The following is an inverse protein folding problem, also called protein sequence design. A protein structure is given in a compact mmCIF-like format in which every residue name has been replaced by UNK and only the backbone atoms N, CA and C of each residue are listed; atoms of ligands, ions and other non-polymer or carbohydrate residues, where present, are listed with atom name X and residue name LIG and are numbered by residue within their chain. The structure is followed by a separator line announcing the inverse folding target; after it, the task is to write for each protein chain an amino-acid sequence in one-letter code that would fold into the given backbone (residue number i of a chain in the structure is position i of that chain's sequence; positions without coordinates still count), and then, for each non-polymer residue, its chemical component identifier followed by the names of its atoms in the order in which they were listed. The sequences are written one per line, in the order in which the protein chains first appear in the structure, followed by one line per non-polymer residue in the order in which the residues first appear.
data_IF_342876956207
#
_entry.id   IF_342876956207
#
_cell.length_a   1.000
_cell.length_b   1.000
_cell.length_c   1.000
_cell.angle_alpha   90.00
_cell.angle_beta   90.00
_cell.angle_gamma   90.00
#
_symmetry.space_group_name_H-M   'P 1'
#
loop_
_entity.id
_entity.type
_entity.pdbx_description
1 polymer ?
#
# COMPACT_ATOMS: atom_id res chain seq x y z
N UNK A 1 15.15 -5.20 -10.45
CA UNK A 1 15.72 -5.61 -8.92
C UNK A 1 14.70 -7.04 -9.03
N UNK A 2 15.46 -7.87 -8.05
CA UNK A 2 14.46 -9.13 -8.10
C UNK A 2 14.92 -9.97 -6.50
N UNK A 3 14.36 -10.80 -6.31
CA UNK A 3 14.29 -11.52 -5.24
C UNK A 3 15.52 -12.71 -5.04
N UNK A 4 15.92 -12.21 -3.56
CA UNK A 4 17.00 -13.43 -3.54
C UNK A 4 16.20 -14.78 -3.12
N UNK A 5 15.36 -14.89 -2.80
CA UNK A 5 14.92 -16.22 -2.18
C UNK A 5 13.91 -16.56 -3.47
N UNK A 6 13.35 -16.13 -4.37
CA UNK A 6 12.49 -16.11 -5.56
C UNK A 6 13.28 -15.91 -6.96
N UNK A 7 14.06 -15.99 -8.05
CA UNK A 7 13.99 -15.34 -9.02
C UNK A 7 13.69 -15.81 -10.22
N UNK A 8 12.55 -15.00 -10.40
CA UNK A 8 11.74 -14.96 -12.02
C UNK A 8 11.48 -14.41 -12.48
N UNK A 9 11.63 -14.33 -14.02
CA UNK A 9 11.78 -13.32 -15.36
C UNK A 9 10.31 -12.71 -15.22
N UNK A 10 10.48 -11.73 -15.01
CA UNK A 10 9.48 -10.57 -15.03
C UNK A 10 8.58 -10.86 -16.99
N UNK A 11 7.41 -10.42 -16.69
CA UNK A 11 6.72 -10.57 -17.97
C UNK A 11 6.65 -9.43 -19.03
N UNK A 12 7.46 -8.15 -18.92
CA UNK A 12 7.69 -7.01 -19.18
C UNK A 12 8.56 -6.56 -19.36
N UNK A 13 8.55 -5.67 -20.40
CA UNK A 13 10.23 -5.60 -20.87
C UNK A 13 10.70 -3.83 -20.65
N UNK A 14 11.91 -3.12 -20.85
CA UNK A 14 12.51 -2.13 -20.17
C UNK A 14 12.35 -1.26 -21.37
N UNK A 15 11.69 -0.28 -21.37
CA UNK A 15 11.51 1.06 -22.42
C UNK A 15 12.81 1.74 -22.77
N UNK A 16 12.91 1.47 -23.89
CA UNK A 16 14.31 1.90 -24.85
C UNK A 16 14.30 3.70 -23.75
N UNK A 17 15.69 4.17 -23.07
CA UNK A 17 15.63 5.49 -22.73
C UNK A 17 16.89 5.96 -23.52
N UNK A 18 16.07 7.71 -24.23
CA UNK A 18 17.32 8.43 -24.63
C UNK A 18 17.46 9.65 -23.81
N UNK A 19 18.63 9.65 -23.38
CA UNK A 19 19.18 11.41 -22.74
C UNK A 19 19.56 11.94 -23.85
N UNK A 20 19.04 13.62 -23.46
CA UNK A 20 19.93 14.54 -24.43
C UNK A 20 21.28 14.46 -24.02
N UNK A 21 21.82 14.64 -25.05
CA UNK A 21 23.60 14.97 -25.54
C UNK A 21 24.14 16.01 -24.59
N UNK A 22 23.73 16.21 -23.13
CA UNK A 22 23.75 17.32 -22.58
C UNK A 22 25.08 17.16 -21.76
N UNK A 23 26.31 17.97 -21.47
CA UNK A 23 27.67 18.86 -21.30
C UNK A 23 27.53 19.00 -19.87
N UNK A 24 26.29 19.42 -19.32
CA UNK A 24 26.39 20.71 -18.07
C UNK A 24 26.69 19.93 -16.87
N UNK A 25 27.05 18.93 -17.05
CA UNK A 25 27.21 17.88 -15.45
C UNK A 25 28.12 16.89 -15.60
N UNK A 26 28.97 16.32 -14.85
CA UNK A 26 29.78 15.59 -14.90
C UNK A 26 28.89 13.89 -15.38
N UNK A 27 27.71 13.60 -14.68
CA UNK A 27 26.91 12.33 -14.14
C UNK A 27 26.04 12.71 -14.93
N UNK A 28 25.19 11.45 -15.48
CA UNK A 28 23.97 11.75 -15.65
C UNK A 28 23.17 10.18 -15.91
N UNK A 29 22.32 10.34 -14.66
CA UNK A 29 21.39 8.75 -14.28
C UNK A 29 19.93 8.65 -15.07
N UNK A 30 20.05 7.48 -16.04
CA UNK A 30 18.86 7.07 -16.01
C UNK A 30 17.98 6.13 -15.63
N UNK A 31 16.49 6.57 -14.22
CA UNK A 31 16.26 5.02 -14.47
C UNK A 31 14.37 5.13 -14.85
N UNK A 32 14.24 4.05 -15.71
CA UNK A 32 13.16 4.02 -16.36
C UNK A 32 12.62 3.22 -14.85
N UNK A 33 11.09 3.08 -15.63
CA UNK A 33 9.50 3.07 -14.83
C UNK A 33 9.93 1.42 -14.57
N UNK A 34 10.37 0.45 -15.48
CA UNK A 34 10.63 -0.41 -15.20
C UNK A 34 11.40 -0.87 -13.75
N UNK A 35 12.47 -0.25 -13.13
CA UNK A 35 12.75 -0.97 -11.88
C UNK A 35 11.53 -0.44 -10.80
N UNK A 36 10.50 0.51 -11.09
CA UNK A 36 9.70 0.49 -10.37
C UNK A 36 8.72 -0.32 -10.16
N UNK A 37 8.36 -1.05 -11.63
CA UNK A 37 7.46 -2.43 -11.56
C UNK A 37 8.02 -3.74 -11.20
N UNK A 38 9.18 -3.68 -11.50
CA UNK A 38 10.07 -4.76 -11.15
C UNK A 38 10.12 -4.87 -8.97
N UNK A 39 10.70 -3.73 -8.98
CA UNK A 39 10.64 -3.47 -7.51
C UNK A 39 9.30 -3.94 -6.77
N UNK A 40 7.74 -3.53 -7.53
CA UNK A 40 6.58 -3.43 -6.64
C UNK A 40 6.04 -4.50 -6.54
N UNK A 41 6.47 -5.35 -8.15
CA UNK A 41 5.89 -6.76 -8.02
C UNK A 41 6.70 -7.53 -6.99
N UNK A 42 8.31 -7.58 -6.92
CA UNK A 42 8.81 -8.36 -5.59
C UNK A 42 8.31 -7.98 -4.32
N UNK A 43 7.90 -6.87 -4.08
CA UNK A 43 7.58 -6.39 -2.78
C UNK A 43 5.91 -6.86 -2.13
N UNK A 44 5.54 -7.14 -3.44
CA UNK A 44 4.26 -7.61 -3.24
C UNK A 44 3.65 -9.00 -3.12
N UNK A 45 4.87 -9.24 -4.07
CA UNK A 45 5.06 -11.40 -3.68
C UNK A 45 5.64 -11.57 -2.33
N UNK A 46 6.45 -10.92 -2.07
CA UNK A 46 6.90 -11.07 -0.59
C UNK A 46 6.01 -10.63 0.52
N UNK A 47 4.70 -10.05 0.09
CA UNK A 47 3.78 -9.94 1.27
C UNK A 47 4.16 -8.50 2.39
N UNK A 48 5.03 -7.55 1.28
CA UNK A 48 5.94 -6.61 2.02
C UNK A 48 4.88 -5.43 2.02
N UNK A 49 3.77 -5.46 0.86
CA UNK A 49 2.89 -4.33 0.70
C UNK A 49 1.73 -4.64 1.84
N UNK A 50 1.54 -5.68 2.28
CA UNK A 50 0.50 -5.62 3.44
C UNK A 50 0.28 -4.95 4.83
N UNK A 51 -0.61 -4.41 5.26
CA UNK A 51 -0.50 -3.32 6.12
C UNK A 51 -1.55 -3.55 7.35
N UNK A 52 -1.74 -2.87 8.72
CA UNK A 52 -2.61 -3.16 9.21
C UNK A 52 -2.89 -1.87 10.43
N UNK A 53 -3.46 -1.25 10.26
CA UNK A 53 -3.95 0.28 10.84
C UNK A 53 -4.85 -0.05 12.56
N UNK A 54 -4.59 0.07 13.70
CA UNK A 54 -4.85 0.13 15.03
C UNK A 54 -5.34 1.61 15.12
N UNK A 55 -6.16 1.38 16.26
CA UNK A 55 -6.58 3.02 16.85
C UNK A 55 -5.63 3.86 17.75
N UNK A 56 -4.61 2.92 18.21
CA UNK A 56 -2.93 3.37 18.49
C UNK A 56 -2.47 4.27 17.85
N UNK A 57 -2.52 3.77 16.11
CA UNK A 57 -1.52 4.32 15.25
C UNK A 57 -2.20 5.27 14.73
N UNK A 58 -3.15 5.73 15.05
CA UNK A 58 -4.42 6.61 14.88
C UNK A 58 -3.34 8.77 15.76
N UNK A 59 -3.39 9.43 15.41
CA UNK A 59 -3.02 10.14 15.53
C UNK A 59 -3.96 10.91 16.68
N UNK A 60 -3.87 11.32 18.00
CA UNK A 60 -4.97 11.93 19.29
C UNK A 60 -5.52 12.98 18.79
N UNK A 61 -4.76 13.72 17.65
CA UNK A 61 -5.51 14.79 17.22
C UNK A 61 -6.49 14.47 15.92
N UNK A 62 -6.63 13.46 15.66
CA UNK A 62 -7.90 13.00 14.51
C UNK A 62 -9.22 12.63 15.00
N UNK A 63 -9.99 13.69 14.52
CA UNK A 63 -11.41 13.32 14.85
C UNK A 63 -11.78 12.15 14.60
N UNK A 64 -11.61 10.50 13.89
CA UNK A 64 -11.69 9.86 13.24
C UNK A 64 -10.78 8.80 14.12
N UNK A 65 -11.47 7.97 14.57
CA UNK A 65 -10.99 6.72 15.96
C UNK A 65 -11.08 5.84 14.87
N UNK A 66 -10.56 4.53 15.42
CA UNK A 66 -10.82 3.21 15.01
C UNK A 66 -11.44 2.61 16.30
N UNK A 67 -12.59 3.00 16.47
CA UNK A 67 -13.63 2.52 17.52
C UNK A 67 -15.01 2.30 17.11
N UNK A 68 -15.86 1.02 17.67
CA UNK A 68 -17.17 0.85 16.97
C UNK A 68 -18.22 2.41 17.29
N UNK A 69 -18.24 3.19 17.94
CA UNK A 69 -18.20 4.31 18.66
C UNK A 69 -18.46 5.39 17.80
N UNK A 70 -17.12 5.83 17.46
CA UNK A 70 -16.84 6.21 15.93
C UNK A 70 -17.55 5.64 14.78
N UNK A 71 -17.80 4.98 14.40
CA UNK A 71 -18.36 4.24 13.28
C UNK A 71 -19.71 3.94 13.64
N UNK A 72 -20.15 4.17 14.81
CA UNK A 72 -22.03 4.44 14.87
C UNK A 72 -22.59 5.08 13.98
N UNK A 73 -22.07 6.13 13.54
CA UNK A 73 -22.87 6.85 12.38
C UNK A 73 -22.31 6.50 10.95
N UNK A 74 -21.40 5.81 11.11
CA UNK A 74 -21.66 4.87 9.34
C UNK A 74 -22.35 3.61 9.43
N UNK A 75 -21.99 3.03 10.31
CA UNK A 75 -22.60 1.15 10.82
C UNK A 75 -22.85 1.43 11.90
N UNK A 76 -24.25 1.84 12.19
CA UNK A 76 -25.47 1.83 13.50
C UNK A 76 -25.33 0.21 14.11
N UNK A 77 -25.28 -0.88 13.22
CA UNK A 77 -25.62 -2.30 13.87
C UNK A 77 -24.30 -2.69 14.53
N UNK A 78 -22.87 -2.43 14.11
CA UNK A 78 -21.45 -2.47 14.68
C UNK A 78 -21.23 -2.23 15.84
N UNK A 79 -21.79 -0.80 16.05
CA UNK A 79 -21.61 -0.43 17.71
C UNK A 79 -23.13 -1.05 18.43
N UNK A 80 -23.87 -1.74 17.83
CA UNK A 80 -24.41 -2.37 18.62
C UNK A 80 -24.57 -3.79 19.51
N UNK A 81 -23.82 -4.44 18.39
CA UNK A 81 -23.26 -5.90 18.31
C UNK A 81 -22.19 -5.77 19.40
N UNK A 82 -20.77 -4.59 19.07
CA UNK A 82 -19.91 -4.61 19.63
C UNK A 82 -19.52 -2.92 19.91
N UNK A 83 -20.98 -3.12 21.50
CA UNK A 83 -20.23 -1.65 21.90
C UNK A 83 -18.87 -1.20 22.62
N UNK A 84 -18.61 0.41 22.69
CA UNK A 84 -17.15 0.43 23.05
C UNK A 84 -15.85 -0.90 22.38
N UNK A 85 -15.54 -1.22 21.49
CA UNK A 85 -14.65 -1.84 21.03
C UNK A 85 -14.13 -0.98 20.36
N UNK A 86 -12.61 -1.20 19.72
CA UNK A 86 -11.40 -0.95 19.32
C UNK A 86 -11.86 -1.91 17.64
N UNK A 87 -11.26 -1.09 16.72
CA UNK A 87 -11.51 -1.71 15.36
C UNK A 87 -9.92 -1.82 14.81
N UNK A 88 -9.47 -3.11 14.39
CA UNK A 88 -8.15 -2.80 13.25
C UNK A 88 -9.06 -2.88 11.71
N UNK A 89 -7.90 -1.94 11.04
CA UNK A 89 -8.16 -2.20 9.46
C UNK A 89 -7.36 -3.12 8.80
N UNK A 90 -7.28 -3.75 7.97
CA UNK A 90 -6.23 -4.80 7.63
C UNK A 90 -6.18 -4.36 6.15
N UNK A 91 -5.04 -4.06 5.45
CA UNK A 91 -4.94 -3.59 4.17
C UNK A 91 -3.92 -4.48 3.48
N UNK A 92 -4.23 -4.98 2.16
CA UNK A 92 -3.13 -5.70 1.22
C UNK A 92 -3.55 -5.17 -0.38
N UNK A 93 -2.46 -4.82 -0.71
CA UNK A 93 -2.22 -4.54 -2.30
C UNK A 93 -2.87 -6.03 -3.38
N UNK A 94 -4.36 -5.55 -3.90
CA UNK A 94 -4.49 -6.34 -4.77
C UNK A 94 -3.32 -7.06 -6.17
N UNK A 95 -2.79 -5.94 -6.34
CA UNK A 95 -1.73 -6.59 -7.24
C UNK A 95 0.03 -5.45 -6.96
N UNK A 96 0.32 -6.08 -7.53
CA UNK A 96 1.73 -4.72 -7.55
C UNK A 96 1.44 -3.57 -8.23
N UNK A 97 1.72 -2.67 -7.33
CA UNK A 97 1.86 -1.18 -7.72
C UNK A 97 2.55 -0.63 -9.24
N UNK A 98 2.16 0.04 -10.15
CA UNK A 98 2.41 0.36 -10.92
C UNK A 98 2.85 1.70 -11.24
N UNK A 99 4.19 2.31 -11.45
CA UNK A 99 4.53 3.72 -11.93
C UNK A 99 4.73 3.67 -13.10
N UNK A 100 4.05 4.66 -13.55
CA UNK A 100 4.32 5.20 -15.09
C UNK A 100 4.84 6.40 -15.30
N UNK A 101 5.74 6.70 -16.05
CA UNK A 101 6.51 8.00 -16.18
C UNK A 101 5.83 8.41 -17.80
N UNK A 102 5.21 9.76 -17.30
CA UNK A 102 5.05 10.86 -18.40
C UNK A 102 5.82 12.13 -18.86
N UNK A 103 5.81 12.52 -19.50
CA UNK A 103 6.71 14.03 -19.98
C UNK A 103 6.32 15.24 -18.73
N UNK A 104 7.17 14.58 -17.45
CA UNK A 104 7.36 15.73 -16.46
C UNK A 104 6.23 15.33 -15.40
N UNK A 105 5.93 14.14 -15.35
CA UNK A 105 4.54 13.53 -14.34
C UNK A 105 5.00 11.72 -14.05
N UNK A 106 5.06 11.69 -13.15
CA UNK A 106 4.82 10.36 -12.48
C UNK A 106 3.43 9.99 -11.66
N UNK A 107 2.77 9.12 -12.38
CA UNK A 107 1.27 8.58 -11.96
C UNK A 107 1.62 7.30 -11.18
N UNK A 108 0.76 6.73 -10.77
CA UNK A 108 0.04 5.48 -9.84
C UNK A 108 -1.13 4.93 -9.60
N UNK A 109 -1.65 3.93 -9.70
CA UNK A 109 -2.65 3.77 -9.34
C UNK A 109 -2.94 2.27 -8.39
N UNK A 110 -2.59 2.33 -6.95
CA UNK A 110 -2.53 1.59 -6.23
C UNK A 110 -3.45 1.05 -6.32
N UNK A 111 -4.16 -0.19 -6.08
CA UNK A 111 -5.12 -0.94 -5.73
C UNK A 111 -5.36 -1.71 -4.42
N UNK A 112 -6.26 -1.33 -3.35
CA UNK A 112 -6.01 -2.12 -2.14
C UNK A 112 -7.31 -2.42 -1.87
N UNK A 113 -7.28 -3.97 -1.41
CA UNK A 113 -7.97 -4.39 -0.36
C UNK A 113 -8.43 -4.15 0.74
N UNK A 114 -9.26 -3.82 1.75
CA UNK A 114 -9.47 -3.38 2.92
C UNK A 114 -10.33 -4.07 3.64
N UNK A 115 -10.34 -4.58 4.51
CA UNK A 115 -11.03 -5.46 5.78
C UNK A 115 -11.17 -5.11 7.43
N UNK A 116 -11.68 -4.30 7.72
CA UNK A 116 -12.17 -4.31 8.78
C UNK A 116 -12.72 -5.62 10.11
N UNK A 117 -11.92 -5.24 10.94
CA UNK A 117 -12.12 -5.87 11.90
C UNK A 117 -12.61 -5.56 13.67
N UNK A 118 -13.35 -6.18 14.50
CA UNK A 118 -13.71 -5.68 16.22
C UNK A 118 -12.69 -6.58 16.63
N UNK A 119 -12.04 -5.80 17.29
CA UNK A 119 -10.99 -6.23 18.34
C UNK A 119 -11.63 -6.40 19.87
N UNK A 120 -11.58 -7.68 19.57
CA UNK A 120 -13.21 -8.78 21.33
C UNK A 120 -11.98 -8.38 22.83
N UNK A 121 -12.47 -8.34 23.53
CA UNK A 121 -11.13 -8.27 24.78
C UNK A 121 -10.79 -9.45 24.98
N UNK A 122 -10.56 -10.49 24.27
CA UNK A 122 -10.27 -11.58 24.40
C UNK A 122 -9.17 -11.62 23.60
N UNK A 123 -8.43 -10.49 22.71
CA UNK A 123 -7.64 -10.18 21.31
C UNK A 123 -8.30 -11.61 20.06
N UNK A 124 -9.04 -11.76 20.12
CA UNK A 124 -9.45 -12.54 19.08
C UNK A 124 -10.76 -11.19 18.36
N UNK A 125 -9.92 -11.63 16.40
CA UNK A 125 -10.33 -10.57 15.34
C UNK A 125 -11.73 -10.87 15.16
N UNK A 126 -12.50 -10.59 14.91
CA UNK A 126 -14.15 -10.54 14.61
C UNK A 126 -14.40 -9.96 12.93
N UNK A 127 -14.53 -10.31 11.90
CA UNK A 127 -14.91 -9.97 10.65
C UNK A 127 -16.20 -9.14 10.87
#
# INVERSE_FOLDING_TARGET
IFSLDHRSPVGFLAPVMRLPEEHSRMVYFAVSDYVFKTASLVYNEAGFLNFSITDDLVPPTSNIRLTTNSFRTFVPRLARLYPNMNLELRGAMVSAPFLNFGSGNLSSTPQIEVEGFVLLPNSVREP
#
